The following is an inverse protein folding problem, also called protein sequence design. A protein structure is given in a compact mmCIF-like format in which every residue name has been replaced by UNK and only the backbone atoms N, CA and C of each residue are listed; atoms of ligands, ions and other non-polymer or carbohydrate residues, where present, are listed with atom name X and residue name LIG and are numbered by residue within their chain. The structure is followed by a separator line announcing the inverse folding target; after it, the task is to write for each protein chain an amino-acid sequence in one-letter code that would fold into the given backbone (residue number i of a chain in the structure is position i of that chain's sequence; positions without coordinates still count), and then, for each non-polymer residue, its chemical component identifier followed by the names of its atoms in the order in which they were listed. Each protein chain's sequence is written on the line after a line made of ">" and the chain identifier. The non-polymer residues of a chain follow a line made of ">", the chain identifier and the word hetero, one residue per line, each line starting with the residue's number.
data_IF_009963232490
#
_entry.id   IF_009963232490
#
_cell.length_a   1.000
_cell.length_b   1.000
_cell.length_c   1.000
_cell.angle_alpha   90.00
_cell.angle_beta   90.00
_cell.angle_gamma   90.00
#
_symmetry.space_group_name_H-M   'P 1'
#
loop_
_entity.id
_entity.type
_entity.pdbx_description
1 polymer ?
#
# COMPACT_ATOMS: atom_id res chain seq x y z
N UNK A 1 -3.03 -16.81 -14.24
CA UNK A 1 -2.01 -15.91 -14.20
C UNK A 1 -1.45 -15.58 -12.64
N UNK A 2 -0.31 -15.75 -11.96
CA UNK A 2 -0.41 -15.96 -10.37
C UNK A 2 0.46 -14.35 -9.86
N UNK A 3 -0.23 -13.95 -8.89
CA UNK A 3 0.43 -12.45 -8.21
C UNK A 3 1.93 -12.70 -8.07
N UNK A 4 2.67 -13.27 -7.85
CA UNK A 4 3.79 -14.01 -8.06
C UNK A 4 4.45 -13.46 -9.05
N UNK A 5 4.26 -13.33 -10.44
CA UNK A 5 4.79 -12.97 -11.45
C UNK A 5 5.00 -11.47 -11.77
N UNK A 6 4.34 -10.65 -10.88
CA UNK A 6 4.33 -9.32 -10.73
C UNK A 6 4.91 -8.37 -9.44
N UNK A 7 4.87 -8.97 -8.43
CA UNK A 7 4.78 -8.59 -6.85
C UNK A 7 6.37 -9.00 -6.66
N UNK A 8 7.31 -7.56 -5.99
CA UNK A 8 8.51 -8.18 -5.85
C UNK A 8 8.44 -9.44 -4.27
N UNK A 9 9.67 -9.74 -3.47
CA UNK A 9 9.12 -10.77 -2.76
C UNK A 9 8.81 -10.23 -1.60
N UNK A 10 8.06 -11.02 -0.88
CA UNK A 10 7.00 -10.43 0.25
C UNK A 10 7.50 -9.72 1.57
N UNK A 11 8.79 -9.89 1.53
CA UNK A 11 9.72 -9.47 3.06
C UNK A 11 9.64 -7.94 2.58
N UNK A 12 9.90 -7.53 1.15
CA UNK A 12 10.35 -6.30 0.40
C UNK A 12 8.89 -5.91 0.74
N UNK A 13 7.83 -6.36 -0.09
CA UNK A 13 6.29 -5.96 -0.15
C UNK A 13 5.83 -5.33 1.21
N UNK A 14 6.29 -6.11 2.28
CA UNK A 14 5.40 -6.39 3.43
C UNK A 14 6.09 -4.85 4.26
N UNK A 15 7.57 -4.78 4.37
CA UNK A 15 7.69 -3.33 4.27
C UNK A 15 7.48 -2.34 3.65
N UNK A 16 7.65 -1.90 2.71
CA UNK A 16 6.91 -0.77 1.75
C UNK A 16 5.21 -0.85 2.80
N UNK A 17 4.67 -1.34 2.83
CA UNK A 17 3.13 -1.53 2.99
C UNK A 17 3.34 -0.99 4.37
N UNK A 18 3.76 -1.66 5.51
CA UNK A 18 3.99 -1.21 6.73
C UNK A 18 4.28 0.11 6.70
N UNK A 19 5.34 0.83 6.30
CA UNK A 19 5.68 2.32 6.07
C UNK A 19 4.71 2.96 5.56
N UNK A 20 4.18 2.72 4.29
CA UNK A 20 3.34 3.73 3.58
C UNK A 20 1.77 3.49 4.22
N UNK A 21 1.56 2.28 4.91
CA UNK A 21 0.00 2.46 5.68
C UNK A 21 0.04 2.41 7.06
N UNK A 22 0.91 2.20 7.79
CA UNK A 22 0.70 1.62 9.21
C UNK A 22 1.65 3.17 9.75
N UNK A 23 2.83 3.49 8.81
CA UNK A 23 3.69 4.79 9.65
C UNK A 23 3.25 6.08 9.00
N UNK A 24 2.11 5.80 7.67
CA UNK A 24 1.85 7.11 6.62
C UNK A 24 2.94 7.79 6.03
N UNK A 25 4.28 6.78 6.09
CA UNK A 25 5.67 7.53 5.14
C UNK A 25 5.06 8.06 3.24
N UNK A 26 5.76 8.80 3.30
CA UNK A 26 5.86 9.47 1.93
C UNK A 26 6.69 8.76 0.74
N UNK A 27 6.29 8.13 -0.35
CA UNK A 27 7.16 7.27 -1.14
C UNK A 27 8.58 7.89 -1.08
N UNK A 28 9.12 8.80 -1.43
CA UNK A 28 10.63 9.21 -0.94
C UNK A 28 10.87 9.15 0.09
N UNK A 29 10.12 8.74 1.41
CA UNK A 29 11.13 8.69 2.88
C UNK A 29 11.15 7.12 2.86
N UNK A 30 10.12 5.97 2.32
CA UNK A 30 10.37 4.39 2.15
C UNK A 30 11.18 4.48 1.06
N UNK A 31 11.74 4.98 -0.03
CA UNK A 31 12.84 4.85 -1.09
C UNK A 31 14.23 5.32 0.18
N UNK A 32 13.88 6.37 1.13
CA UNK A 32 15.32 6.75 1.85
C UNK A 32 15.80 5.72 2.96
N UNK A 33 14.84 5.00 3.12
CA UNK A 33 15.43 3.15 3.90
C UNK A 33 15.84 2.26 2.87
N UNK A 34 16.35 2.97 1.56
CA UNK A 34 17.70 1.90 0.83
C UNK A 34 16.51 0.95 -0.05
N UNK A 35 15.41 1.30 -0.25
CA UNK A 35 14.20 0.56 -0.78
C UNK A 35 14.24 1.28 -2.57
N UNK A 36 14.53 0.09 -3.73
CA UNK A 36 14.15 0.61 -5.26
C UNK A 36 13.00 1.38 -5.22
N UNK A 37 13.64 2.95 -5.66
CA UNK A 37 12.27 3.29 -5.75
C UNK A 37 11.19 3.05 -7.13
N UNK A 38 11.55 2.60 -7.81
CA UNK A 38 10.66 1.81 -9.24
C UNK A 38 9.89 0.66 -9.02
N UNK A 39 10.12 0.17 -7.86
CA UNK A 39 9.72 -0.82 -6.49
C UNK A 39 8.65 -0.34 -5.74
N UNK A 40 9.18 0.78 -4.81
CA UNK A 40 8.23 2.04 -3.62
C UNK A 40 6.90 2.33 -4.77
N UNK A 41 7.47 2.96 -6.14
CA UNK A 41 6.58 3.83 -6.68
C UNK A 41 5.30 2.96 -7.58
N UNK A 42 5.81 1.63 -7.65
CA UNK A 42 4.84 0.54 -8.59
C UNK A 42 3.77 -0.31 -7.34
N UNK A 43 4.27 -0.09 -6.06
CA UNK A 43 3.66 -0.49 -4.94
C UNK A 43 2.48 0.36 -4.64
N UNK A 44 3.12 1.38 -4.40
CA UNK A 44 2.13 2.38 -4.13
C UNK A 44 1.04 3.24 -4.81
N UNK A 45 1.32 2.88 -6.32
CA UNK A 45 0.44 3.47 -7.22
C UNK A 45 -0.49 2.29 -6.98
N UNK A 46 0.01 1.07 -7.07
CA UNK A 46 -1.00 0.02 -7.08
C UNK A 46 -1.82 -0.41 -5.60
N UNK A 47 -1.88 0.14 -4.72
CA UNK A 47 -2.26 0.59 -3.46
C UNK A 47 -3.34 0.96 -3.32
N UNK A 48 -2.86 2.37 -4.02
CA UNK A 48 -4.02 3.52 -4.23
C UNK A 48 -5.33 3.42 -5.50
N UNK A 49 -4.35 2.42 -6.43
CA UNK A 49 -5.37 2.14 -7.64
C UNK A 49 -6.75 0.99 -7.21
N UNK A 50 -6.07 0.30 -6.07
CA UNK A 50 -7.15 -0.64 -5.70
C UNK A 50 -8.68 -0.65 -4.90
N UNK A 51 -7.89 1.12 -4.06
CA UNK A 51 -9.10 1.58 -3.19
C UNK A 51 -10.26 1.33 -3.05
N UNK A 52 -10.70 1.04 -4.28
CA UNK A 52 -12.06 0.88 -5.02
C UNK A 52 -12.91 -0.70 -4.53
N UNK A 53 -11.63 -1.92 -5.05
CA UNK A 53 -12.25 -2.75 -4.28
C UNK A 53 -11.77 -2.99 -2.39
N UNK A 54 -10.98 -2.25 -1.44
CA UNK A 54 -11.07 -2.27 -0.61
C UNK A 54 -12.46 -1.52 0.07
N UNK A 55 -13.08 -0.68 -0.49
CA UNK A 55 -14.43 -0.18 -0.26
C UNK A 55 -15.55 -1.26 -0.68
N UNK A 56 -15.51 -2.48 -1.18
CA UNK A 56 -16.08 -3.39 -1.66
C UNK A 56 -15.95 -4.39 -0.75
N UNK A 57 -14.82 -4.44 0.28
CA UNK A 57 -14.49 -5.46 0.92
C UNK A 57 -15.33 -5.73 2.00
N UNK A 58 -15.75 -7.34 2.37
CA UNK A 58 -16.46 -7.28 3.99
C UNK A 58 -15.80 -6.85 4.88
N UNK A 59 -16.95 -6.88 6.10
CA UNK A 59 -16.40 -6.65 7.07
C UNK A 59 -14.74 -7.42 7.57
N UNK A 60 -13.86 -6.66 7.56
CA UNK A 60 -12.43 -7.66 8.07
C UNK A 60 -11.78 -7.26 9.73
N UNK A 61 -11.72 -8.35 10.66
CA UNK A 61 -11.50 -8.26 11.73
C UNK A 61 -9.56 -7.74 11.75
N UNK A 62 -9.75 -5.99 12.63
CA UNK A 62 -8.92 -5.60 13.23
C UNK A 62 -7.75 -6.07 14.07
N UNK A 63 -6.79 -6.48 13.56
CA UNK A 63 -5.38 -6.62 14.40
C UNK A 63 -3.61 -5.82 14.42
N UNK A 64 -4.04 -4.95 13.43
CA UNK A 64 -3.03 -3.38 14.06
C UNK A 64 -3.66 -2.05 14.03
N UNK A 65 -2.71 -0.93 14.05
CA UNK A 65 -3.47 0.31 14.73
C UNK A 65 -4.18 0.83 13.43
N UNK A 66 -3.30 0.82 12.54
CA UNK A 66 -3.75 0.67 11.29
C UNK A 66 -4.31 0.47 10.07
N UNK A 67 -5.18 -0.23 10.15
CA UNK A 67 -5.83 -1.43 9.20
C UNK A 67 -6.78 -0.85 7.93
N UNK A 68 -7.04 -0.99 6.84
CA UNK A 68 -7.99 -0.80 6.03
C UNK A 68 -9.47 -0.90 6.44
N UNK A 69 -10.34 0.16 5.77
CA UNK A 69 -11.70 0.49 6.61
C UNK A 69 -11.47 1.88 7.35
N UNK A 70 -12.25 2.00 8.35
CA UNK A 70 -12.05 2.52 9.72
C UNK A 70 -10.82 3.49 9.84
N UNK A 71 -9.76 2.77 9.73
CA UNK A 71 -8.32 2.86 10.10
C UNK A 71 -7.73 3.84 9.55
N UNK A 72 -8.15 3.43 7.88
CA UNK A 72 -7.61 4.45 6.98
C UNK A 72 -8.58 4.70 5.40
N UNK A 73 -9.03 6.09 5.96
CA UNK A 73 -9.94 6.71 4.81
C UNK A 73 -9.06 7.13 4.13
N UNK A 74 -9.28 6.62 2.86
CA UNK A 74 -8.93 7.25 1.28
C UNK A 74 -10.25 7.58 0.21
N UNK A 75 -10.19 8.88 -0.39
CA UNK A 75 -10.77 8.79 -1.63
C UNK A 75 -10.75 7.95 -2.54
N UNK A 76 -11.54 7.39 -3.29
CA UNK A 76 -12.23 6.63 -3.67
C UNK A 76 -11.41 7.00 -5.38
N UNK A 77 -12.24 8.40 -5.81
CA UNK A 77 -11.85 8.80 -7.08
C UNK A 77 -10.40 10.16 -6.49
N UNK A 78 -9.57 9.66 -6.51
CA UNK A 78 -8.00 10.75 -6.17
C UNK A 78 -7.53 10.77 -7.37
N UNK A 79 -6.53 11.78 -7.70
CA UNK A 79 -5.41 11.28 -8.42
C UNK A 79 -3.94 12.06 -7.54
N UNK A 80 -3.41 11.28 -7.57
CA UNK A 80 -2.29 11.47 -6.53
C UNK A 80 -1.08 11.69 -7.48
N UNK A 81 -0.14 12.45 -7.52
CA UNK A 81 1.09 12.51 -8.21
C UNK A 81 2.42 12.35 -7.40
N UNK A 82 2.16 10.40 -7.99
CA UNK A 82 3.57 9.78 -7.17
C UNK A 82 4.71 9.88 -8.06
#
# INVERSE_FOLDING_TARGET
>A
QKDSDSLPPYPVLDKILFHYIEERKGWREIVALGIDETIVRKIVKMVDRNEYKRFQASPTLRISHKAFGFGRRMPIVAKYNH
#
